data_IF_328007172118
#
_entry.id   IF_328007172118
#
_cell.length_a   1.000
_cell.length_b   1.000
_cell.length_c   1.000
_cell.angle_alpha   90.00
_cell.angle_beta   90.00
_cell.angle_gamma   90.00
#
_symmetry.space_group_name_H-M   'P 1'
#
loop_
_entity.id
_entity.type
_entity.pdbx_description
1 polymer ?
#
# COMPACT_ATOMS: atom_id res chain seq x y z
N UNK A 1 -1.31 -11.42 32.42
CA UNK A 1 -1.43 -12.09 31.25
C UNK A 1 -2.46 -12.03 30.21
N UNK A 2 -2.60 -11.00 29.28
CA UNK A 2 -3.55 -10.78 28.55
C UNK A 2 -4.00 -11.80 27.31
N UNK A 3 -5.40 -12.44 27.14
CA UNK A 3 -5.42 -13.46 26.33
C UNK A 3 -5.45 -13.02 25.27
N UNK A 4 -4.89 -13.78 24.06
CA UNK A 4 -4.84 -12.75 22.78
C UNK A 4 -6.83 -12.78 22.35
N UNK A 5 -7.56 -13.98 22.72
CA UNK A 5 -8.75 -13.21 22.50
C UNK A 5 -9.19 -11.88 23.24
N UNK A 6 -8.83 -11.66 24.37
CA UNK A 6 -9.38 -10.48 25.34
C UNK A 6 -9.01 -9.37 24.41
N UNK A 7 -7.80 -9.15 23.59
CA UNK A 7 -6.87 -8.12 23.22
C UNK A 7 -7.87 -8.08 21.80
N UNK A 8 -8.21 -9.10 20.75
CA UNK A 8 -8.81 -8.99 19.94
C UNK A 8 -9.64 -8.55 20.06
N UNK A 9 -10.76 -8.88 20.90
CA UNK A 9 -12.05 -8.41 21.46
C UNK A 9 -11.93 -6.50 21.72
N UNK A 10 -11.12 -6.93 22.58
CA UNK A 10 -10.81 -5.31 23.02
C UNK A 10 -10.43 -3.87 21.73
N UNK A 11 -9.40 -4.21 20.55
CA UNK A 11 -9.48 -3.99 19.52
C UNK A 11 -10.54 -3.69 18.34
N UNK A 12 -11.38 -4.66 18.58
CA UNK A 12 -12.39 -4.45 17.80
C UNK A 12 -12.55 -5.33 16.71
N UNK A 13 -10.97 -6.88 16.31
CA UNK A 13 -10.53 -7.11 15.29
C UNK A 13 -11.04 -9.05 15.89
N UNK A 14 -11.53 -8.91 17.16
CA UNK A 14 -12.39 -10.17 16.91
C UNK A 14 -13.69 -10.10 17.64
N UNK A 15 -14.97 -10.74 17.07
CA UNK A 15 -16.11 -10.21 17.71
C UNK A 15 -16.91 -11.38 18.20
N UNK A 16 -17.65 -11.57 19.44
CA UNK A 16 -18.61 -12.65 19.93
C UNK A 16 -19.92 -12.37 19.46
N UNK A 17 -20.46 -13.23 18.46
CA UNK A 17 -21.67 -13.59 18.12
C UNK A 17 -22.27 -14.81 18.12
N UNK A 18 -23.64 -14.99 18.69
CA UNK A 18 -24.00 -16.25 18.76
C UNK A 18 -22.91 -17.43 19.54
N UNK A 19 -22.86 -16.99 20.38
CA UNK A 19 -21.37 -18.17 20.89
C UNK A 19 -20.15 -18.18 20.52
N UNK A 20 -19.54 -17.66 18.70
CA UNK A 20 -18.93 -18.15 17.93
C UNK A 20 -18.55 -16.74 18.32
N UNK A 21 -16.67 -16.77 17.72
CA UNK A 21 -15.97 -16.03 17.68
C UNK A 21 -15.71 -16.10 16.18
N UNK A 22 -16.13 -14.63 15.62
CA UNK A 22 -15.52 -13.90 14.53
C UNK A 22 -14.43 -13.59 14.53
N UNK A 23 -13.92 -13.26 12.99
CA UNK A 23 -12.78 -12.65 13.09
C UNK A 23 -13.29 -11.73 11.69
N UNK A 24 -13.10 -10.31 12.34
CA UNK A 24 -13.45 -8.86 11.91
C UNK A 24 -11.84 -8.64 10.64
N UNK A 25 -10.75 -8.55 11.11
CA UNK A 25 -10.18 -8.29 10.46
C UNK A 25 -8.75 -8.84 10.31
N UNK A 26 -8.53 -10.04 9.31
CA UNK A 26 -7.52 -10.57 9.64
C UNK A 26 -5.87 -9.96 9.36
N UNK A 27 -5.77 -8.80 8.90
CA UNK A 27 -4.27 -8.33 8.94
C UNK A 27 -4.23 -7.71 10.54
N UNK A 28 -5.24 -6.85 10.88
CA UNK A 28 -4.97 -6.23 12.26
C UNK A 28 -4.94 -7.69 13.27
N UNK A 29 -5.15 -8.79 13.20
CA UNK A 29 -5.14 -9.58 13.95
C UNK A 29 -3.71 -10.25 13.37
N UNK A 30 -3.31 -10.42 12.51
CA UNK A 30 -2.12 -10.66 12.06
C UNK A 30 -1.28 -9.81 12.71
N UNK A 31 -1.30 -8.39 13.10
CA UNK A 31 -0.79 -7.75 13.40
C UNK A 31 -0.51 -7.48 15.29
N UNK A 32 -1.10 -8.26 15.52
CA UNK A 32 -1.40 -8.32 16.88
C UNK A 32 -0.44 -9.71 17.40
N UNK A 33 -0.45 -10.89 16.79
CA UNK A 33 0.12 -11.69 16.60
C UNK A 33 1.33 -12.09 16.75
N UNK A 34 1.87 -11.39 15.52
CA UNK A 34 3.31 -10.01 15.25
C UNK A 34 3.42 -9.11 16.61
N UNK A 35 3.01 -8.72 17.25
CA UNK A 35 3.36 -7.99 18.18
C UNK A 35 3.74 -8.99 19.38
N UNK A 36 3.37 -10.06 19.23
CA UNK A 36 3.42 -11.18 20.36
C UNK A 36 4.84 -12.36 20.15
N UNK A 37 5.50 -11.71 19.13
CA UNK A 37 6.43 -12.54 18.35
C UNK A 37 6.12 -13.70 17.62
N UNK A 38 5.14 -13.49 17.00
CA UNK A 38 5.19 -14.62 16.13
C UNK A 38 5.57 -13.93 14.88
N UNK A 39 6.24 -15.41 13.85
CA UNK A 39 6.84 -14.68 12.70
C UNK A 39 6.07 -14.40 11.59
N UNK A 40 6.34 -13.23 10.99
CA UNK A 40 5.89 -12.75 9.75
C UNK A 40 5.72 -13.33 8.62
N UNK A 41 6.63 -13.93 8.68
CA UNK A 41 6.40 -14.91 7.58
C UNK A 41 5.47 -16.05 7.25
N UNK A 42 5.62 -16.69 8.74
CA UNK A 42 4.38 -17.70 8.72
C UNK A 42 3.37 -17.18 9.00
N UNK A 43 2.93 -15.88 9.15
CA UNK A 43 1.69 -15.11 9.32
C UNK A 43 1.01 -14.57 8.52
N UNK A 44 2.10 -14.70 7.29
CA UNK A 44 1.80 -13.79 5.53
C UNK A 44 0.70 -15.52 4.52
N UNK A 45 1.38 -16.37 5.37
CA UNK A 45 0.63 -17.55 4.83
C UNK A 45 -0.70 -17.92 4.75
N UNK A 46 -1.52 -16.64 5.55
CA UNK A 46 -2.46 -16.92 6.24
C UNK A 46 -3.64 -15.87 5.42
N UNK A 47 -2.71 -14.88 4.68
CA UNK A 47 -3.53 -13.94 4.51
C UNK A 47 -3.26 -14.12 2.66
N UNK A 48 -4.54 -13.72 2.57
CA UNK A 48 -4.44 -13.94 0.57
C UNK A 48 -3.76 -12.31 -0.04
N UNK A 49 -3.42 -12.45 -1.25
CA UNK A 49 -2.64 -11.35 -1.99
C UNK A 49 -3.27 -9.90 -2.01
N UNK A 50 -5.03 -10.08 -2.41
CA UNK A 50 -5.93 -9.41 -2.16
C UNK A 50 -6.56 -8.86 -1.18
N UNK A 51 -6.63 -9.94 -0.24
CA UNK A 51 -6.78 -9.50 1.22
C UNK A 51 -5.92 -8.11 1.49
N UNK A 52 -4.47 -8.18 1.88
CA UNK A 52 -3.80 -7.54 1.86
C UNK A 52 -3.71 -6.13 0.63
N UNK A 53 -3.87 -6.12 -0.59
CA UNK A 53 -4.48 -5.27 -1.58
C UNK A 53 -5.61 -4.09 -0.77
N UNK A 54 -6.33 -4.49 -0.95
CA UNK A 54 -7.71 -4.56 -0.04
C UNK A 54 -7.73 -3.66 1.16
N UNK A 55 -7.00 -4.25 2.27
CA UNK A 55 -6.66 -3.50 3.45
C UNK A 55 -5.82 -2.35 3.39
N UNK A 56 -4.65 -2.86 2.58
CA UNK A 56 -4.32 -1.25 2.19
C UNK A 56 -4.91 -0.04 1.93
N UNK A 57 -5.90 -0.48 0.90
CA UNK A 57 -6.50 0.50 0.20
C UNK A 57 -7.85 1.02 1.49
N UNK A 58 -8.12 0.03 2.10
CA UNK A 58 -9.05 0.34 3.09
C UNK A 58 -8.22 1.71 4.02
N UNK A 59 -6.95 1.21 4.63
CA UNK A 59 -5.95 2.60 5.28
C UNK A 59 -6.38 3.44 4.46
N UNK A 60 -6.14 3.59 3.26
CA UNK A 60 -6.12 5.07 2.17
C UNK A 60 -7.54 5.60 2.48
N UNK A 61 -8.39 5.01 2.20
CA UNK A 61 -9.97 5.33 1.94
C UNK A 61 -10.41 6.05 3.82
N UNK A 62 -10.22 5.32 4.63
CA UNK A 62 -10.32 5.62 6.09
C UNK A 62 -9.69 7.41 6.53
N UNK A 63 -8.93 7.71 5.65
CA UNK A 63 -7.94 8.90 5.67
C UNK A 63 -8.27 9.95 4.22
N UNK A 64 -9.96 9.75 4.00
CA UNK A 64 -10.02 10.06 2.95
C UNK A 64 -9.46 10.39 1.63
N UNK A 65 -8.61 9.04 1.03
CA UNK A 65 -8.42 9.31 -0.08
C UNK A 65 -9.31 8.20 -0.99
N UNK A 66 -9.31 8.77 -2.58
CA UNK A 66 -9.91 7.78 -3.12
C UNK A 66 -9.02 6.68 -3.70
N UNK A 67 -9.49 5.21 -3.11
CA UNK A 67 -8.65 4.05 -3.86
C UNK A 67 -9.45 3.31 -4.70
N UNK A 68 -8.91 2.76 -5.99
CA UNK A 68 -8.73 1.80 -6.54
C UNK A 68 -7.60 0.48 -6.56
N UNK A 69 -8.14 -1.04 -6.26
CA UNK A 69 -7.24 -1.80 -5.93
C UNK A 69 -7.26 -2.59 -7.62
N UNK A 70 -6.54 -3.46 -7.94
CA UNK A 70 -5.88 -4.35 -9.13
C UNK A 70 -6.33 -3.46 -10.07
N UNK A 71 -5.96 -2.40 -9.86
CA UNK A 71 -5.81 -1.36 -11.77
C UNK A 71 -5.37 -2.08 -13.02
N UNK A 72 -6.17 -2.64 -14.20
CA UNK A 72 -4.99 -3.10 -14.86
C UNK A 72 -6.12 -2.67 -16.29
N UNK A 73 -4.77 -1.74 -17.11
CA UNK A 73 -5.30 -1.25 -18.23
C UNK A 73 -5.35 -2.32 -19.40
N UNK A 74 -6.29 -2.64 -19.76
CA UNK A 74 -6.40 -4.05 -20.44
C UNK A 74 -6.23 -3.66 -22.10
N UNK A 75 -5.83 -2.37 -22.41
CA UNK A 75 -4.91 -1.81 -23.93
C UNK A 75 -3.38 -1.46 -23.48
N UNK A 76 -3.11 -1.13 -22.30
CA UNK A 76 -1.58 -1.32 -22.29
C UNK A 76 -1.09 -2.25 -21.79
N UNK A 77 -0.83 -2.97 -22.27
CA UNK A 77 0.30 -4.42 -21.83
C UNK A 77 0.82 -4.20 -20.65
N UNK A 78 0.77 -5.10 -20.00
CA UNK A 78 1.65 -5.08 -18.53
C UNK A 78 1.26 -3.58 -17.94
N UNK A 79 0.39 -3.24 -17.77
CA UNK A 79 -0.13 -1.51 -17.14
C UNK A 79 -0.76 -2.22 -16.09
N UNK A 80 -0.41 -2.62 -15.03
CA UNK A 80 -1.26 -3.08 -13.50
C UNK A 80 -0.67 -2.36 -12.31
N UNK A 81 -1.30 -1.96 -11.43
CA UNK A 81 -1.20 -1.19 -10.18
C UNK A 81 -1.97 -1.79 -8.57
N UNK A 82 -1.37 -2.33 -7.93
CA UNK A 82 -2.04 -3.28 -7.04
C UNK A 82 -2.83 -2.08 -6.59
N UNK A 83 -2.56 -0.93 -5.84
CA UNK A 83 -3.07 0.20 -5.10
C UNK A 83 -2.97 1.36 -6.03
N UNK A 84 -3.94 2.31 -6.23
CA UNK A 84 -4.23 3.29 -6.78
C UNK A 84 -4.36 4.13 -5.45
N UNK A 85 -4.10 4.83 -4.89
CA UNK A 85 -4.41 6.06 -3.83
C UNK A 85 -4.46 7.46 -4.41
N UNK A 86 -5.92 8.16 -4.26
CA UNK A 86 -5.81 9.28 -4.81
C UNK A 86 -6.29 10.60 -3.80
N UNK A 87 -5.88 12.06 -3.63
CA UNK A 87 -6.27 12.56 -2.84
C UNK A 87 -6.33 14.20 -3.64
N UNK A 88 -7.77 14.43 -4.06
CA UNK A 88 -7.43 15.52 -5.00
C UNK A 88 -7.46 16.96 -4.22
N UNK A 89 -7.10 17.39 -2.88
CA UNK A 89 -7.16 18.46 -2.28
C UNK A 89 -5.39 18.37 -2.97
N UNK A 90 -4.66 17.58 -2.07
CA UNK A 90 -3.47 17.47 -1.91
C UNK A 90 -2.62 17.51 -3.48
N UNK A 91 -3.96 17.01 -4.98
CA UNK A 91 -3.58 17.07 -6.01
C UNK A 91 -2.19 16.28 -6.49
N UNK A 92 -2.18 14.86 -5.00
CA UNK A 92 -1.58 13.82 -4.78
C UNK A 92 -2.02 12.87 -5.50
N UNK A 93 -1.16 11.60 -6.32
CA UNK A 93 -1.61 10.35 -6.54
C UNK A 93 -0.68 9.39 -5.79
N UNK A 94 -0.99 8.10 -5.12
CA UNK A 94 0.02 6.89 -4.79
C UNK A 94 -0.31 5.88 -5.69
N UNK A 95 0.80 5.44 -6.26
CA UNK A 95 0.81 4.18 -7.37
C UNK A 95 1.55 3.16 -6.35
N UNK A 96 0.54 2.05 -5.52
CA UNK A 96 1.24 1.11 -4.35
C UNK A 96 1.70 0.02 -5.34
N UNK A 97 2.80 -0.68 -5.08
CA UNK A 97 2.84 -1.73 -5.47
C UNK A 97 2.80 -2.97 -3.82
N UNK A 98 1.73 -3.40 -3.78
CA UNK A 98 1.96 -4.34 -2.70
C UNK A 98 2.51 -5.69 -2.51
N UNK A 99 3.13 -5.81 -1.40
CA UNK A 99 4.35 -6.78 -1.53
C UNK A 99 4.03 -7.46 0.02
N UNK A 100 3.27 -8.53 -0.37
CA UNK A 100 3.35 -9.75 0.58
C UNK A 100 4.00 -11.07 0.72
N UNK A 101 5.13 -11.18 1.52
CA UNK A 101 6.25 -12.14 1.32
C UNK A 101 6.85 -12.66 1.86
N UNK A 102 7.24 -13.70 1.15
CA UNK A 102 8.50 -14.78 2.17
C UNK A 102 9.50 -14.51 2.41
N UNK A 103 10.26 -14.91 3.71
CA UNK A 103 11.65 -14.61 4.27
C UNK A 103 12.66 -14.62 3.20
N UNK A 104 12.45 -15.45 1.73
CA UNK A 104 13.64 -16.02 0.53
C UNK A 104 13.52 -14.72 -0.30
N UNK A 105 12.55 -13.77 0.13
CA UNK A 105 12.47 -12.57 -1.26
C UNK A 105 13.16 -11.86 -0.82
N UNK A 106 13.45 -11.36 0.04
CA UNK A 106 14.19 -9.72 0.71
C UNK A 106 15.60 -9.62 0.64
N UNK A 107 16.70 -10.58 -0.43
CA UNK A 107 17.69 -9.63 -0.70
C UNK A 107 17.78 -8.40 -1.41
N UNK A 108 18.58 -7.63 -0.75
CA UNK A 108 18.79 -5.69 -1.33
C UNK A 108 18.50 -6.00 -3.17
N UNK A 109 19.16 -7.32 -3.77
CA UNK A 109 19.15 -7.20 -5.39
C UNK A 109 17.50 -7.20 -5.59
N UNK A 110 16.80 -7.72 -5.16
CA UNK A 110 15.58 -8.46 -5.26
C UNK A 110 14.78 -7.14 -5.02
N UNK A 111 14.85 -6.21 -4.05
CA UNK A 111 14.09 -5.12 -3.45
C UNK A 111 14.70 -4.12 -4.91
N UNK A 112 15.68 -4.06 -5.09
CA UNK A 112 15.85 -2.92 -6.37
C UNK A 112 15.52 -3.32 -7.47
N UNK A 113 15.25 -4.69 -7.86
CA UNK A 113 14.38 -5.44 -8.79
C UNK A 113 13.20 -4.48 -8.99
N UNK A 114 12.45 -4.97 -7.81
CA UNK A 114 10.94 -4.62 -7.49
C UNK A 114 10.99 -3.20 -7.93
N UNK A 115 11.52 -2.28 -7.06
CA UNK A 115 11.33 -0.36 -7.19
C UNK A 115 12.06 -0.48 -8.68
N UNK A 116 13.13 -0.92 -9.65
CA UNK A 116 12.89 -0.86 -10.41
C UNK A 116 11.95 -1.00 -11.79
N UNK A 117 11.15 -2.16 -11.63
CA UNK A 117 10.21 -2.32 -12.19
C UNK A 117 8.93 -1.78 -11.77
N UNK A 118 8.76 -1.11 -10.81
CA UNK A 118 7.72 -0.15 -9.95
C UNK A 118 7.86 1.65 -10.61
N UNK A 119 9.14 1.65 -10.70
CA UNK A 119 9.59 3.28 -11.37
C UNK A 119 8.79 2.78 -13.46
N UNK A 120 9.56 1.95 -13.86
CA UNK A 120 9.29 2.01 -15.16
C UNK A 120 7.53 1.53 -15.32
N UNK A 121 7.21 1.10 -14.84
CA UNK A 121 5.29 1.17 -14.72
C UNK A 121 5.22 2.70 -14.66
N UNK A 122 5.60 3.20 -13.67
CA UNK A 122 4.99 4.79 -13.68
C UNK A 122 5.78 5.61 -14.87
N UNK A 123 7.08 5.46 -15.50
CA UNK A 123 7.47 5.68 -16.61
C UNK A 123 6.46 5.35 -17.58
N UNK A 124 6.19 4.13 -17.57
CA UNK A 124 5.09 3.77 -19.16
C UNK A 124 3.80 4.45 -18.32
N UNK A 125 3.41 4.89 -17.29
CA UNK A 125 1.97 5.58 -17.29
C UNK A 125 1.94 6.95 -17.60
N UNK A 126 3.02 7.66 -17.51
CA UNK A 126 3.43 9.01 -17.97
C UNK A 126 3.53 8.61 -19.71
N UNK A 127 3.64 8.20 -20.31
CA UNK A 127 3.58 8.04 -21.39
C UNK A 127 2.25 7.90 -22.28
N UNK A 128 1.57 7.32 -21.31
CA UNK A 128 0.20 6.42 -21.42
C UNK A 128 -1.03 7.25 -20.75
N UNK A 129 -0.63 8.29 -19.96
CA UNK A 129 -1.82 8.78 -19.01
C UNK A 129 -2.83 9.12 -19.27
N UNK A 130 -3.63 9.28 -20.54
CA UNK A 130 -4.03 9.67 -21.94
C UNK A 130 -5.55 8.93 -21.64
N UNK A 131 -4.68 7.35 -21.63
CA UNK A 131 -5.46 6.50 -21.88
C UNK A 131 -6.28 6.07 -20.51
N UNK A 132 -5.03 6.36 -19.34
CA UNK A 132 -5.75 5.54 -17.83
C UNK A 132 -6.78 6.65 -17.46
N UNK A 133 -6.78 8.19 -18.03
CA UNK A 133 -7.76 9.20 -17.08
C UNK A 133 -8.99 8.49 -17.74
N UNK A 134 -8.93 8.38 -19.14
CA UNK A 134 -10.46 7.52 -19.35
C UNK A 134 -11.16 6.75 -18.41
N UNK A 135 -10.21 5.60 -17.68
CA UNK A 135 -10.58 4.81 -16.78
C UNK A 135 -11.02 5.54 -15.42
N UNK A 136 -10.12 6.62 -15.47
CA UNK A 136 -10.16 7.21 -13.55
C UNK A 136 -9.63 8.72 -14.09
N UNK A 137 -11.22 9.18 -14.54
CA UNK A 137 -11.46 10.42 -14.83
C UNK A 137 -10.34 12.01 -13.76
N UNK A 138 -10.45 11.07 -12.25
CA UNK A 138 -9.80 12.08 -11.45
C UNK A 138 -8.88 12.37 -11.65
N UNK A 139 -7.73 11.75 -12.36
CA UNK A 139 -6.18 12.13 -11.94
C UNK A 139 -5.75 13.09 -12.75
N UNK A 140 -6.57 13.28 -13.63
CA UNK A 140 -6.53 14.84 -14.08
C UNK A 140 -6.60 16.06 -13.55
N UNK A 141 -7.08 15.82 -12.22
CA UNK A 141 -7.10 16.83 -11.20
C UNK A 141 -5.46 16.94 -10.42
N UNK A 142 -4.90 15.51 -10.69
CA UNK A 142 -3.65 15.26 -9.74
C UNK A 142 -2.65 15.72 -10.93
N UNK A 143 -1.43 16.41 -9.94
CA UNK A 143 -0.49 17.22 -10.36
C UNK A 143 1.10 16.52 -9.79
N UNK A 144 1.10 15.47 -9.30
CA UNK A 144 1.85 14.64 -8.81
C UNK A 144 1.60 13.37 -8.67
N UNK A 145 2.64 12.75 -8.60
CA UNK A 145 2.42 11.09 -8.56
C UNK A 145 3.66 10.48 -7.69
N UNK A 146 3.20 9.54 -6.67
CA UNK A 146 4.71 9.05 -5.70
C UNK A 146 4.25 7.90 -5.78
N UNK A 147 5.45 7.06 -6.53
CA UNK A 147 5.03 5.46 -6.54
C UNK A 147 5.58 5.35 -4.82
N UNK A 148 5.35 4.07 -4.40
CA UNK A 148 5.58 3.57 -3.44
C UNK A 148 5.28 1.73 -3.33
N UNK A 149 6.18 1.65 -2.57
CA UNK A 149 6.11 -0.11 -1.98
C UNK A 149 5.56 -0.06 -1.06
N UNK A 150 4.41 -1.21 -0.41
CA UNK A 150 4.07 -1.17 0.99
C UNK A 150 4.32 -3.05 0.99
N UNK A 151 4.55 -3.68 2.26
CA UNK A 151 4.68 -4.76 2.61
C UNK A 151 4.54 -4.87 3.90
N UNK A 152 4.26 -6.46 4.10
CA UNK A 152 3.25 -6.99 5.77
C UNK A 152 5.26 -6.94 6.37
N UNK A 153 6.18 -7.20 5.89
CA UNK A 153 7.39 -7.54 6.77
C UNK A 153 7.98 -6.02 7.46
N UNK A 154 8.74 -6.76 8.70
CA UNK A 154 9.20 -5.54 10.10
C UNK A 154 10.26 -4.84 9.09
N UNK A 155 10.58 -4.00 8.88
CA UNK A 155 11.74 -3.18 8.40
C UNK A 155 11.52 -1.74 8.63
N UNK A 156 12.23 -1.10 9.45
CA UNK A 156 12.25 0.19 9.42
C UNK A 156 11.92 1.05 7.95
N UNK A 157 11.34 1.95 7.45
CA UNK A 157 11.14 2.55 5.78
C UNK A 157 12.62 2.50 5.22
N UNK A 158 12.43 2.41 4.29
CA UNK A 158 13.50 2.40 3.50
C UNK A 158 13.00 3.46 1.96
N UNK A 159 13.94 4.28 1.54
CA UNK A 159 13.99 4.39 0.26
C UNK A 159 14.78 4.06 -0.59
N UNK A 160 15.42 4.21 -1.84
CA UNK A 160 15.48 3.23 -2.75
C UNK A 160 15.06 4.13 -3.92
N UNK A 161 15.91 4.86 -4.41
CA UNK A 161 15.77 5.99 -5.73
C UNK A 161 14.77 6.48 -6.01
N UNK A 162 14.51 7.48 -4.32
CA UNK A 162 13.07 8.23 -3.66
C UNK A 162 12.27 7.29 -4.19
N UNK A 163 12.10 6.45 -3.68
CA UNK A 163 10.84 5.13 -3.75
C UNK A 163 10.82 5.36 -2.04
N UNK A 164 9.82 5.69 -1.11
CA UNK A 164 9.12 4.42 -0.20
C UNK A 164 9.10 3.02 -0.17
N UNK A 165 9.67 2.12 0.42
CA UNK A 165 9.15 1.09 0.96
C UNK A 165 9.09 1.12 2.26
N UNK A 166 7.75 1.01 2.72
CA UNK A 166 6.90 0.87 4.12
C UNK A 166 6.55 -0.53 4.69
N UNK A 167 6.76 -0.52 5.61
CA UNK A 167 6.38 -1.83 6.36
C UNK A 167 4.76 -1.14 6.99
N UNK A 168 3.70 -2.49 6.86
CA UNK A 168 2.63 -2.03 6.67
C UNK A 168 2.28 -1.39 8.54
N UNK A 169 2.95 -1.56 9.37
CA UNK A 169 2.84 -0.85 10.80
C UNK A 169 3.25 0.48 11.09
N UNK A 170 3.47 0.82 9.76
CA UNK A 170 4.04 2.12 9.45
C UNK A 170 3.14 2.82 8.09
N UNK A 171 2.34 2.57 7.95
CA UNK A 171 1.44 3.19 6.60
C UNK A 171 0.75 3.87 7.63
N UNK A 172 0.16 4.21 8.31
CA UNK A 172 -0.32 5.04 9.04
C UNK A 172 -0.05 6.28 9.70
N UNK A 173 0.99 6.10 10.06
CA UNK A 173 1.79 7.43 10.64
C UNK A 173 2.66 8.10 8.89
N UNK A 174 2.66 7.16 7.94
CA UNK A 174 3.10 7.19 6.59
C UNK A 174 2.18 8.63 6.33
N UNK A 175 0.68 7.34 6.06
CA UNK A 175 -0.76 8.20 5.37
C UNK A 175 -0.81 9.78 6.29
N UNK A 176 -0.75 10.13 7.68
CA UNK A 176 -0.74 11.20 8.21
C UNK A 176 0.31 12.49 7.96
N UNK A 177 1.49 11.81 8.06
CA UNK A 177 2.74 12.75 7.61
C UNK A 177 3.38 12.91 6.43
N UNK A 178 2.70 12.16 4.99
CA UNK A 178 2.83 12.21 4.02
C UNK A 178 4.06 13.70 3.39
N UNK A 179 3.38 14.51 3.48
CA UNK A 179 3.85 16.19 3.09
C UNK A 179 5.59 16.06 4.21
N UNK A 180 5.74 15.24 4.88
CA UNK A 180 6.60 15.56 5.99
C UNK A 180 7.77 15.16 4.89
N UNK A 181 7.39 13.14 5.31
CA UNK A 181 8.00 12.46 4.80
C UNK A 181 8.31 12.87 3.48
N UNK A 182 7.55 13.13 2.18
CA UNK A 182 8.54 13.48 1.10
C UNK A 182 9.39 14.20 0.91
N UNK A 183 9.61 15.33 1.99
CA UNK A 183 10.37 17.28 2.00
C UNK A 183 11.57 16.30 2.39
N UNK A 184 11.64 15.02 3.83
CA UNK A 184 12.58 15.06 4.86
C UNK A 184 13.28 13.86 3.89
N UNK A 185 12.82 12.96 3.74
CA UNK A 185 13.12 11.78 2.83
C UNK A 185 13.79 11.75 1.31
N UNK A 186 13.30 13.25 0.88
CA UNK A 186 13.31 13.15 -0.52
C UNK A 186 12.99 12.50 -1.50
N UNK A 187 11.68 12.22 -1.12
CA UNK A 187 10.89 11.30 -2.12
C UNK A 187 10.81 11.90 -3.27
N UNK A 188 10.98 10.74 -4.23
CA UNK A 188 11.07 11.23 -6.07
C UNK A 188 9.49 10.79 -6.24
N UNK A 189 9.03 12.27 -6.54
CA UNK A 189 7.68 12.96 -7.09
C UNK A 189 7.69 12.84 -8.62
N UNK A 190 6.40 12.50 -9.62
CA UNK A 190 6.15 12.65 -11.17
C UNK A 190 5.49 13.33 -11.32
N UNK A 191 6.14 14.66 -12.17
CA UNK A 191 5.11 15.19 -12.60
C UNK A 191 3.73 14.42 -13.89
N UNK A 192 2.31 14.45 -13.09
CA UNK A 192 1.58 14.26 -14.32
C UNK A 192 1.04 15.01 -15.17
N UNK A 193 1.67 14.37 -16.41
CA UNK A 193 1.16 14.67 -17.91
C UNK A 193 0.23 15.16 -18.33
N UNK A 194 -1.03 14.17 -17.74
CA UNK A 194 -2.68 14.55 -17.78
C UNK A 194 -3.27 15.11 -16.99
N UNK A 195 -2.12 16.22 -16.03
CA UNK A 195 -2.94 17.23 -15.64
C UNK A 195 -3.32 18.41 -15.81
N UNK A 196 -4.84 18.81 -15.62
CA UNK A 196 -5.19 19.97 -16.07
C UNK A 196 -5.48 20.75 -14.92
N UNK A 197 -5.12 22.25 -14.77
CA UNK A 197 -5.37 22.90 -13.94
C UNK A 197 -6.66 23.53 -13.39
#
# INVERSE_FOLDING_TARGET
>A
MVSIIDRGISEGVLQLKDGKLELVSPLDFIMILEDMGIDTTYLSNYISWQEFENYVADQFTRYGWETIVEYHHRRIETFQVDVIAVNIIKKLALFIECKHWHKEIFGQRTLENITFDHIRRIEKYLKVCEWVVLNIPYLRKIRYILPMIITLRRFSTKVFQGIPIISIRYLHDFILNIDVYIDSLDLKLYENRCYIE
#
